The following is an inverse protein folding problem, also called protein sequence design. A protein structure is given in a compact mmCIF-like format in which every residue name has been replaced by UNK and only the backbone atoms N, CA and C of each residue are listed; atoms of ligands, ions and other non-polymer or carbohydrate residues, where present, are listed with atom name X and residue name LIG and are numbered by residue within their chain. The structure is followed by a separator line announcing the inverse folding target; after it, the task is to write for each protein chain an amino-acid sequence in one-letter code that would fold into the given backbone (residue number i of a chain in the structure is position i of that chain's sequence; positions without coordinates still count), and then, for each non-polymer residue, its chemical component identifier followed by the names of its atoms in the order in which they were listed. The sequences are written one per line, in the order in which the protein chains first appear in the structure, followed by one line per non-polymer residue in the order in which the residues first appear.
data_IF_414897879747
#
_entry.id   IF_414897879747
#
_cell.length_a   1.000
_cell.length_b   1.000
_cell.length_c   1.000
_cell.angle_alpha   90.00
_cell.angle_beta   90.00
_cell.angle_gamma   90.00
#
_symmetry.space_group_name_H-M   'P 1'
#
loop_
_entity.id
_entity.type
_entity.pdbx_description
1 polymer ?
#
# COMPACT_ATOMS: atom_id res chain seq x y z
N UNK A 1 10.04 -13.28 13.90
CA UNK A 1 9.56 -12.55 13.68
C UNK A 1 10.04 -12.45 12.11
N UNK A 2 9.36 -13.82 11.00
CA UNK A 2 10.15 -13.48 9.71
C UNK A 2 9.73 -12.14 8.90
N UNK A 3 10.27 -11.62 7.53
CA UNK A 3 10.20 -10.90 6.57
C UNK A 3 8.88 -11.34 6.01
N UNK A 4 8.50 -12.37 5.68
CA UNK A 4 7.01 -12.89 5.31
C UNK A 4 6.07 -12.14 6.03
N UNK A 5 6.07 -11.85 7.47
CA UNK A 5 5.03 -11.49 8.22
C UNK A 5 4.90 -10.11 7.81
N UNK A 6 5.84 -9.39 7.59
CA UNK A 6 6.00 -8.47 7.63
C UNK A 6 5.65 -7.56 6.28
N UNK A 7 5.85 -8.47 4.98
CA UNK A 7 4.97 -8.43 3.42
C UNK A 7 3.74 -8.51 3.38
N UNK A 8 3.47 -9.51 4.68
CA UNK A 8 1.97 -9.82 5.00
C UNK A 8 1.13 -8.80 5.39
N UNK A 9 1.82 -7.97 6.70
CA UNK A 9 1.35 -6.77 6.75
C UNK A 9 1.06 -5.85 5.92
N UNK A 10 2.02 -5.17 5.21
CA UNK A 10 2.12 -4.44 4.32
C UNK A 10 1.10 -4.02 3.04
N UNK A 11 0.95 -6.08 2.62
CA UNK A 11 -0.32 -6.23 1.77
C UNK A 11 -1.62 -6.20 2.25
N UNK A 12 -1.93 -5.84 3.90
CA UNK A 12 -2.75 -5.59 4.24
C UNK A 12 -3.23 -4.43 4.21
N UNK A 13 -1.94 -3.58 4.89
CA UNK A 13 -1.98 -2.09 4.44
C UNK A 13 -2.76 -1.47 3.18
N UNK A 14 -1.67 -2.02 2.52
CA UNK A 14 -1.97 -1.78 0.73
C UNK A 14 -3.71 -2.41 0.40
N UNK A 15 -4.19 -3.53 0.59
CA UNK A 15 -5.73 -3.83 0.35
C UNK A 15 -6.44 -2.81 0.84
N UNK A 16 -6.14 -2.15 1.98
CA UNK A 16 -6.90 -1.64 3.18
C UNK A 16 -6.78 0.26 2.69
N UNK A 17 -5.80 0.94 1.71
CA UNK A 17 -5.24 1.93 1.19
C UNK A 17 -6.53 1.57 -0.04
N UNK A 18 -5.93 0.92 -0.94
CA UNK A 18 -7.40 0.40 -2.46
C UNK A 18 -8.56 0.35 -2.10
N UNK A 19 -9.14 -0.11 -0.84
CA UNK A 19 -10.50 0.05 -0.21
C UNK A 19 -10.83 1.50 -0.02
N UNK A 20 -10.16 2.26 0.51
CA UNK A 20 -10.62 3.27 0.92
C UNK A 20 -10.27 4.62 -0.40
N UNK A 21 -9.45 4.21 -1.08
CA UNK A 21 -9.54 4.88 -2.48
C UNK A 21 -10.65 4.71 -3.57
N UNK A 22 -10.83 2.97 -3.32
CA UNK A 22 -12.20 2.97 -4.49
C UNK A 22 -13.64 3.49 -3.91
N UNK A 23 -13.38 2.96 -2.32
CA UNK A 23 -14.53 4.39 -2.17
C UNK A 23 -14.85 5.90 -2.03
N UNK A 24 -13.49 6.41 -1.96
CA UNK A 24 -13.08 8.10 -2.44
C UNK A 24 -13.75 7.97 -3.48
N UNK A 25 -13.03 7.42 -4.78
CA UNK A 25 -13.53 7.50 -6.14
C UNK A 25 -14.72 7.43 -6.56
N UNK A 26 -15.87 6.24 -5.76
CA UNK A 26 -17.31 6.08 -6.04
C UNK A 26 -17.54 7.79 -5.30
N UNK A 27 -17.31 8.04 -4.39
CA UNK A 27 -17.59 9.63 -4.06
C UNK A 27 -17.06 10.96 -5.34
N UNK A 28 -17.76 11.40 -6.04
CA UNK A 28 -17.44 12.42 -6.64
C UNK A 28 -17.19 13.82 -6.50
N UNK A 29 -17.94 13.88 -4.71
CA UNK A 29 -17.58 14.96 -3.73
C UNK A 29 -16.45 14.57 -2.82
N UNK A 30 -15.64 13.71 -2.84
CA UNK A 30 -14.20 13.49 -2.11
C UNK A 30 -13.36 14.62 -2.47
N UNK A 31 -12.74 15.15 -1.43
CA UNK A 31 -11.58 16.01 -1.18
C UNK A 31 -10.46 15.49 -2.18
N UNK A 32 -10.29 16.26 -3.26
CA UNK A 32 -9.18 15.76 -4.15
C UNK A 32 -7.43 15.36 -3.42
N UNK A 33 -7.90 16.10 -2.35
CA UNK A 33 -6.90 16.05 -1.06
C UNK A 33 -6.64 15.02 -0.59
N UNK A 34 -7.56 13.97 -0.09
CA UNK A 34 -7.76 12.89 0.27
C UNK A 34 -7.29 11.91 -0.34
N UNK A 35 -7.80 12.03 -1.94
CA UNK A 35 -7.38 10.62 -2.81
C UNK A 35 -5.52 10.96 -3.48
N UNK A 36 -5.21 12.15 -3.53
CA UNK A 36 -3.70 12.97 -3.46
C UNK A 36 -3.58 11.92 -2.53
N UNK A 37 -3.98 11.80 -1.05
CA UNK A 37 -3.22 11.38 0.02
C UNK A 37 -3.25 9.69 0.29
N UNK A 38 -4.22 8.94 -0.34
CA UNK A 38 -4.22 8.00 -0.48
C UNK A 38 -3.40 7.37 -0.98
N UNK A 39 -3.35 8.32 -2.56
CA UNK A 39 -2.42 7.87 -3.53
C UNK A 39 -0.75 7.85 -3.23
N UNK A 40 -0.38 8.74 -2.41
CA UNK A 40 0.98 8.91 -2.01
C UNK A 40 1.16 7.69 -1.34
N UNK A 41 0.38 7.29 0.03
CA UNK A 41 0.43 6.45 0.95
C UNK A 41 0.34 5.22 0.48
N UNK A 42 -0.15 4.69 -0.54
CA UNK A 42 -0.20 3.56 -1.44
C UNK A 42 1.07 3.68 -1.86
N UNK A 43 1.86 4.38 -2.63
CA UNK A 43 3.08 4.28 -3.45
C UNK A 43 4.23 4.04 -2.29
N UNK A 44 4.01 4.59 -1.42
CA UNK A 44 5.31 4.57 0.04
C UNK A 44 4.79 2.73 0.62
N UNK A 45 3.58 2.57 0.32
CA UNK A 45 3.90 1.34 0.99
C UNK A 45 3.76 0.04 -0.48
N UNK A 46 3.85 0.33 -1.80
CA UNK A 46 4.29 -0.08 -2.43
C UNK A 46 6.04 -0.29 -2.67
N UNK A 47 6.87 0.86 -2.55
CA UNK A 47 8.03 1.16 -2.24
C UNK A 47 8.89 0.44 -1.08
N UNK A 48 7.61 0.43 0.24
CA UNK A 48 8.32 -0.65 0.91
C UNK A 48 8.18 -2.13 0.69
N UNK A 49 7.08 -2.77 -0.04
CA UNK A 49 7.00 -4.16 -0.41
C UNK A 49 8.35 -4.14 -1.28
N UNK A 50 8.46 -3.22 -2.28
CA UNK A 50 9.43 -3.39 -3.69
C UNK A 50 11.17 -3.24 -2.73
N UNK A 51 11.04 -2.43 -1.80
CA UNK A 51 12.79 -2.96 -0.60
C UNK A 51 12.58 -3.71 0.33
N UNK A 52 11.93 -4.44 0.73
CA UNK A 52 11.40 -5.55 1.11
C UNK A 52 11.89 -6.63 0.34
N UNK A 53 11.13 -6.54 -0.90
CA UNK A 53 11.22 -8.04 -1.41
C UNK A 53 12.94 -8.13 -2.26
N UNK A 54 13.12 -6.96 -2.68
CA UNK A 54 14.23 -6.25 -3.11
C UNK A 54 15.48 -7.25 -1.93
N UNK A 55 15.55 -6.42 -0.61
CA UNK A 55 16.38 -6.61 0.67
C UNK A 55 16.29 -8.49 0.73
N UNK A 56 15.28 -8.91 0.56
CA UNK A 56 15.05 -10.22 0.25
C UNK A 56 16.25 -11.14 -0.68
N UNK A 57 17.25 -10.92 -1.02
CA UNK A 57 17.82 -11.98 -2.09
C UNK A 57 18.22 -13.18 -2.03
N UNK A 58 17.65 -13.47 -0.91
CA UNK A 58 17.58 -15.24 -0.13
C UNK A 58 16.63 -16.00 -0.95
N UNK A 59 15.98 -16.08 -2.10
CA UNK A 59 15.59 -17.19 -2.29
C UNK A 59 15.86 -17.48 -4.07
N UNK A 60 16.48 -17.66 -4.80
CA UNK A 60 16.78 -18.06 -6.03
C UNK A 60 18.12 -19.32 -5.56
#
# INVERSE_FOLDING_TARGET
MSIESHLAELNRRHAALERELQDAQSHPSIDTILLTALKRRKLQVKEQIDRISAASPSLH
#
